data_IF_923274399420
#
_entry.id   IF_923274399420
#
_cell.length_a   1.000
_cell.length_b   1.000
_cell.length_c   1.000
_cell.angle_alpha   90.00
_cell.angle_beta   90.00
_cell.angle_gamma   90.00
#
_symmetry.space_group_name_H-M   'P 1'
#
loop_
_entity.id
_entity.type
_entity.pdbx_description
1 polymer ?
#
# COMPACT_ATOMS: atom_id res chain seq x y z
N UNK A 1 2.81 4.15 -62.67
CA UNK A 1 2.23 4.67 -60.76
C UNK A 1 3.30 5.49 -59.62
N UNK A 2 3.06 6.70 -59.75
CA UNK A 2 3.91 7.38 -58.73
C UNK A 2 3.39 6.94 -57.26
N UNK A 3 4.66 7.05 -56.45
CA UNK A 3 4.16 6.73 -55.36
C UNK A 3 4.08 8.06 -54.32
N UNK A 4 2.46 7.97 -53.43
CA UNK A 4 2.45 9.21 -52.86
C UNK A 4 2.94 9.11 -51.69
N UNK A 5 4.12 9.74 -51.04
CA UNK A 5 4.63 10.17 -49.88
C UNK A 5 3.24 11.01 -49.22
N UNK A 6 3.03 10.41 -48.07
CA UNK A 6 2.36 10.56 -46.82
C UNK A 6 3.25 11.40 -45.89
N UNK A 7 3.27 13.12 -45.98
CA UNK A 7 4.36 13.45 -45.02
C UNK A 7 3.57 13.25 -43.24
N UNK A 8 4.43 13.14 -42.99
CA UNK A 8 4.16 12.54 -41.24
C UNK A 8 2.98 14.25 -40.76
N UNK A 9 2.22 13.95 -39.84
CA UNK A 9 1.31 15.04 -39.32
C UNK A 9 2.43 15.93 -38.14
N UNK A 10 2.65 16.98 -38.47
CA UNK A 10 3.32 17.87 -38.14
C UNK A 10 2.93 18.14 -36.52
N UNK A 11 2.27 17.44 -35.54
CA UNK A 11 1.99 17.90 -34.22
C UNK A 11 3.00 18.86 -33.85
N UNK A 12 2.55 20.17 -33.43
CA UNK A 12 3.53 20.98 -32.80
C UNK A 12 4.17 20.39 -31.25
N UNK A 13 5.17 20.41 -30.83
CA UNK A 13 6.20 20.08 -29.48
C UNK A 13 5.23 20.51 -28.38
N UNK A 14 4.73 21.74 -28.51
CA UNK A 14 4.17 22.38 -27.25
C UNK A 14 2.65 21.47 -26.76
N UNK A 15 2.68 21.45 -25.59
CA UNK A 15 1.69 20.56 -24.73
C UNK A 15 1.26 21.43 -23.83
N UNK A 16 0.07 21.78 -24.15
CA UNK A 16 -1.12 22.45 -23.12
C UNK A 16 -1.38 21.20 -21.81
N UNK A 17 -1.32 21.87 -20.66
CA UNK A 17 -1.69 21.30 -19.64
C UNK A 17 -2.86 21.84 -19.16
N UNK A 18 -3.91 21.04 -18.79
CA UNK A 18 -4.97 21.77 -18.05
C UNK A 18 -4.32 21.95 -17.21
N UNK A 19 -5.67 23.21 -16.69
CA UNK A 19 -4.98 23.84 -15.44
C UNK A 19 -5.88 22.98 -14.28
N UNK A 20 -5.10 23.05 -13.11
CA UNK A 20 -5.58 22.38 -11.82
C UNK A 20 -5.64 22.88 -10.60
N UNK A 21 -6.22 23.23 -10.14
CA UNK A 21 -6.21 23.98 -8.82
C UNK A 21 -5.18 23.92 -8.14
N UNK A 22 -4.78 24.85 -7.29
CA UNK A 22 -3.10 25.16 -6.74
C UNK A 22 -3.26 23.68 -5.62
N UNK A 23 -3.46 23.68 -4.84
CA UNK A 23 -3.47 22.08 -3.97
C UNK A 23 -2.98 21.23 -4.57
N UNK A 24 -3.97 20.82 -5.48
CA UNK A 24 -3.46 19.49 -6.52
C UNK A 24 -2.26 19.82 -7.25
N UNK A 25 -1.47 21.20 -7.35
CA UNK A 25 -0.25 21.21 -8.52
C UNK A 25 0.78 21.08 -7.50
N UNK A 26 0.76 21.56 -5.96
CA UNK A 26 1.76 21.53 -5.07
C UNK A 26 1.99 20.18 -4.77
N UNK A 27 0.71 19.28 -4.73
CA UNK A 27 0.91 18.30 -4.24
C UNK A 27 1.35 17.11 -4.88
N UNK A 28 1.50 17.39 -6.17
CA UNK A 28 2.21 16.78 -7.14
C UNK A 28 3.46 17.43 -7.49
N UNK A 29 3.75 18.57 -7.34
CA UNK A 29 5.09 18.67 -7.27
C UNK A 29 5.93 18.36 -5.93
N UNK A 30 5.29 17.70 -5.39
CA UNK A 30 6.11 17.15 -3.98
C UNK A 30 6.40 15.73 -4.23
N UNK A 31 5.11 14.84 -4.74
CA UNK A 31 5.36 13.63 -5.36
C UNK A 31 6.53 13.95 -6.65
N UNK A 32 6.55 14.37 -7.22
CA UNK A 32 7.65 14.11 -8.15
C UNK A 32 8.71 14.50 -7.57
N UNK A 33 9.27 15.50 -6.41
CA UNK A 33 10.63 15.95 -6.19
C UNK A 33 11.08 14.91 -5.19
N UNK A 34 9.91 13.99 -4.10
CA UNK A 34 10.08 12.19 -3.84
C UNK A 34 10.48 11.00 -4.81
N UNK A 35 9.89 11.60 -6.48
CA UNK A 35 10.08 10.67 -7.17
C UNK A 35 11.53 10.55 -7.25
N UNK A 36 11.86 11.83 -7.86
CA UNK A 36 13.38 12.38 -8.12
C UNK A 36 14.33 11.85 -6.81
N UNK A 37 13.98 12.16 -5.52
CA UNK A 37 14.78 11.37 -4.53
C UNK A 37 15.03 9.39 -4.51
N UNK A 38 13.93 8.75 -4.88
CA UNK A 38 14.08 7.39 -4.86
C UNK A 38 14.54 7.48 -6.33
N UNK A 39 14.73 7.68 -6.96
CA UNK A 39 15.33 7.98 -8.62
C UNK A 39 16.64 7.72 -8.54
N UNK A 40 17.51 8.91 -7.81
CA UNK A 40 18.67 8.89 -6.86
C UNK A 40 19.52 8.12 -6.12
N UNK A 41 18.07 6.96 -5.79
CA UNK A 41 18.77 5.78 -5.06
C UNK A 41 18.28 4.51 -5.45
N UNK A 42 18.34 4.53 -7.13
CA UNK A 42 17.82 3.34 -8.19
C UNK A 42 16.40 3.04 -7.72
N UNK A 43 15.79 3.41 -7.13
CA UNK A 43 14.24 2.69 -7.04
C UNK A 43 13.35 3.14 -7.98
N UNK A 44 12.80 2.20 -8.76
CA UNK A 44 11.65 2.53 -10.00
C UNK A 44 10.29 3.02 -9.18
N UNK A 45 9.96 4.09 -9.46
CA UNK A 45 8.89 4.34 -8.99
C UNK A 45 7.95 5.27 -10.22
N UNK A 46 6.70 4.95 -10.34
CA UNK A 46 5.73 5.76 -11.09
C UNK A 46 4.43 6.53 -10.23
N UNK A 47 4.18 7.84 -10.94
CA UNK A 47 3.01 8.52 -10.51
C UNK A 47 1.90 8.53 -11.12
N UNK A 48 0.92 7.79 -10.51
CA UNK A 48 -0.22 7.64 -10.68
C UNK A 48 -1.13 8.54 -9.87
N UNK A 49 -1.87 8.97 -10.72
CA UNK A 49 -2.65 10.19 -9.76
C UNK A 49 -2.08 11.02 -9.10
N UNK A 50 -2.78 10.04 -7.71
CA UNK A 50 -2.20 11.43 -6.38
C UNK A 50 -1.32 9.95 -5.32
N UNK A 51 -0.75 9.29 -5.89
CA UNK A 51 -0.10 8.61 -4.90
C UNK A 51 1.48 7.96 -6.22
N UNK A 52 2.76 7.76 -5.71
CA UNK A 52 3.64 7.21 -5.69
C UNK A 52 3.56 5.43 -5.83
N UNK A 53 3.56 4.91 -7.07
CA UNK A 53 3.61 3.56 -6.99
C UNK A 53 4.88 3.07 -7.07
N UNK A 54 5.39 2.00 -6.22
CA UNK A 54 6.82 1.41 -6.51
C UNK A 54 6.73 -0.26 -7.10
N UNK A 55 7.70 -0.43 -7.57
CA UNK A 55 7.94 -1.59 -8.61
C UNK A 55 7.34 -2.72 -7.88
N UNK A 56 7.65 -3.09 -6.49
CA UNK A 56 7.39 -3.90 -5.68
C UNK A 56 5.48 -4.12 -5.17
N UNK A 57 4.93 -3.40 -5.99
CA UNK A 57 3.76 -2.99 -5.94
C UNK A 57 3.18 -2.05 -4.45
N UNK A 58 4.31 -1.59 -3.40
CA UNK A 58 3.90 -0.84 -2.70
C UNK A 58 3.67 0.98 -3.09
N UNK A 59 2.72 1.65 -2.32
CA UNK A 59 2.45 2.81 -2.68
C UNK A 59 2.38 3.53 -1.28
N UNK A 60 3.28 4.34 -2.10
CA UNK A 60 3.51 5.88 -1.11
C UNK A 60 2.32 6.79 -1.15
N UNK A 61 1.43 7.30 -0.75
CA UNK A 61 1.00 8.56 -0.64
C UNK A 61 1.22 9.70 0.45
N UNK A 62 1.32 10.87 -0.24
CA UNK A 62 1.63 12.48 0.73
C UNK A 62 0.68 12.56 1.93
N UNK A 63 0.57 12.14 3.16
CA UNK A 63 -0.34 11.85 4.12
C UNK A 63 -0.55 13.20 4.41
N UNK A 64 -0.32 14.38 3.48
CA UNK A 64 -0.31 15.59 4.70
C UNK A 64 -1.53 15.74 4.19
N UNK A 65 -3.20 15.30 3.37
CA UNK A 65 -4.33 15.82 3.30
C UNK A 65 -5.17 14.78 3.20
N UNK A 66 -5.74 14.07 3.78
CA UNK A 66 -7.03 13.09 3.64
C UNK A 66 -7.17 11.74 4.86
N UNK A 67 -8.58 12.10 4.96
CA UNK A 67 -9.04 10.58 5.74
C UNK A 67 -8.29 9.44 5.29
N UNK A 68 -7.94 8.66 5.66
CA UNK A 68 -7.78 6.75 5.12
C UNK A 68 -8.69 6.60 4.91
N UNK A 69 -8.74 6.30 3.32
CA UNK A 69 -9.44 5.51 2.82
C UNK A 69 -9.71 4.24 3.09
N UNK A 70 -10.98 3.52 2.93
CA UNK A 70 -11.40 2.40 3.30
C UNK A 70 -10.64 1.58 2.64
N UNK A 71 -9.97 1.17 1.30
CA UNK A 71 -9.00 0.48 0.83
C UNK A 71 -7.56 0.65 1.48
N UNK A 72 -7.61 1.51 2.17
CA UNK A 72 -6.62 1.36 3.27
C UNK A 72 -6.40 0.44 4.74
N UNK A 73 -7.69 0.83 5.12
CA UNK A 73 -8.29 0.08 6.61
C UNK A 73 -8.56 -1.29 6.69
N UNK A 74 -9.00 -1.73 5.29
CA UNK A 74 -9.53 -3.15 4.70
C UNK A 74 -8.73 -4.09 3.94
N UNK A 75 -7.27 -3.61 4.09
CA UNK A 75 -6.46 -4.71 3.13
C UNK A 75 -6.14 -5.36 4.64
N UNK A 76 -6.67 -6.40 4.46
CA UNK A 76 -6.18 -7.72 5.15
C UNK A 76 -5.00 -7.92 4.71
N UNK A 77 -4.34 -7.69 5.54
CA UNK A 77 -2.80 -8.30 5.31
C UNK A 77 -3.39 -9.94 5.41
N UNK A 78 -2.84 -10.33 4.26
CA UNK A 78 -2.59 -11.97 4.13
C UNK A 78 -1.22 -12.09 4.58
N UNK A 79 -1.48 -11.82 5.92
CA UNK A 79 -0.38 -12.73 7.04
C UNK A 79 -0.80 -13.99 7.16
N UNK A 80 -0.75 -15.12 6.03
CA UNK A 80 -1.12 -16.44 5.88
C UNK A 80 0.50 -16.72 6.87
N UNK A 81 0.29 -16.24 8.41
CA UNK A 81 1.87 -16.90 8.52
C UNK A 81 0.71 -17.86 9.70
N UNK A 82 0.92 -19.27 9.57
CA UNK A 82 0.39 -20.13 10.27
C UNK A 82 0.90 -20.41 11.84
N UNK A 83 -0.06 -19.86 12.91
CA UNK A 83 0.17 -20.34 14.29
C UNK A 83 0.48 -21.75 14.09
N UNK A 84 1.29 -22.22 14.98
CA UNK A 84 1.97 -23.31 15.65
C UNK A 84 0.95 -23.28 16.76
N UNK A 85 0.08 -24.12 16.66
CA UNK A 85 -1.25 -24.65 18.14
C UNK A 85 -0.19 -25.44 18.60
N UNK A 86 -0.07 -24.90 20.03
CA UNK A 86 0.53 -25.85 21.83
C UNK A 86 -0.56 -26.97 22.34
N UNK A 87 -0.60 -26.81 23.40
CA UNK A 87 -1.61 -27.60 24.22
C UNK A 87 -2.66 -26.86 24.68
N UNK A 88 -3.50 -27.88 24.76
CA UNK A 88 -5.35 -27.14 25.03
C UNK A 88 -5.21 -27.75 26.40
N UNK A 89 -5.98 -26.78 27.12
CA UNK A 89 -6.46 -26.77 28.87
C UNK A 89 -7.53 -26.79 28.67
N UNK A 90 -8.62 -27.50 29.33
CA UNK A 90 -9.74 -26.94 30.02
C UNK A 90 -9.78 -27.17 31.41
N UNK A 91 -10.62 -25.71 31.82
CA UNK A 91 -10.94 -25.03 33.31
C UNK A 91 -11.94 -24.89 33.18
N UNK A 92 -12.91 -25.00 34.15
CA UNK A 92 -13.98 -24.94 34.51
C UNK A 92 -14.87 -23.95 33.52
N UNK A 93 -15.08 -25.31 31.97
CA UNK A 93 -16.02 -25.09 31.05
C UNK A 93 -15.46 -24.08 30.04
N UNK A 94 -14.28 -23.55 30.33
CA UNK A 94 -13.35 -22.67 29.45
C UNK A 94 -12.49 -23.55 28.53
N UNK A 95 -11.98 -23.60 27.78
CA UNK A 95 -10.69 -23.60 26.63
C UNK A 95 -9.81 -22.88 26.14
N UNK A 96 -8.48 -23.14 27.11
CA UNK A 96 -7.76 -22.40 26.87
C UNK A 96 -6.12 -23.10 25.32
N UNK A 97 -6.02 -22.49 24.39
CA UNK A 97 -5.22 -22.93 23.35
C UNK A 97 -4.17 -21.74 23.45
N UNK A 98 -2.94 -22.56 24.06
CA UNK A 98 -1.74 -22.06 23.31
C UNK A 98 -1.82 -21.78 22.02
N UNK A 99 -0.90 -20.75 21.60
CA UNK A 99 -0.47 -20.56 20.01
C UNK A 99 0.64 -19.16 19.85
N UNK A 100 1.93 -20.10 19.21
CA UNK A 100 2.80 -19.66 18.74
C UNK A 100 3.15 -19.16 17.64
N UNK A 101 4.04 -17.98 17.07
CA UNK A 101 4.40 -17.09 16.20
C UNK A 101 5.76 -16.58 16.21
N UNK A 102 6.60 -17.02 14.94
CA UNK A 102 7.94 -16.36 14.83
C UNK A 102 7.75 -15.21 14.66
N UNK A 103 8.23 -13.87 15.03
CA UNK A 103 7.99 -12.86 14.85
C UNK A 103 9.74 -12.38 15.00
N UNK A 104 9.69 -11.47 14.09
CA UNK A 104 11.22 -10.84 13.95
C UNK A 104 11.57 -9.24 14.37
N UNK A 105 10.57 -8.34 14.61
CA UNK A 105 10.44 -6.69 14.83
C UNK A 105 9.43 -6.64 15.74
N UNK A 106 9.31 -5.60 16.87
CA UNK A 106 8.49 -5.41 17.45
C UNK A 106 7.03 -5.01 17.21
N UNK A 107 7.06 -4.30 15.69
CA UNK A 107 6.16 -3.99 15.04
C UNK A 107 5.40 -5.25 14.80
N UNK A 108 6.13 -6.45 14.57
CA UNK A 108 5.13 -7.45 13.88
C UNK A 108 4.59 -7.89 15.37
N UNK A 109 5.30 -8.10 16.17
CA UNK A 109 4.56 -8.83 17.77
C UNK A 109 3.06 -8.08 18.11
N UNK A 110 3.15 -6.52 17.83
CA UNK A 110 1.94 -5.56 18.05
C UNK A 110 0.43 -6.38 16.61
N UNK A 111 0.98 -6.51 15.30
CA UNK A 111 0.37 -6.76 14.44
C UNK A 111 -0.37 -8.53 14.55
N UNK A 112 0.59 -9.13 14.85
CA UNK A 112 0.25 -10.67 15.08
C UNK A 112 -0.59 -10.97 16.45
N UNK A 113 -0.73 -9.94 17.53
CA UNK A 113 -1.56 -10.29 18.89
C UNK A 113 -2.63 -10.08 18.18
N UNK A 114 -3.18 -8.59 17.32
CA UNK A 114 -4.28 -7.86 16.76
C UNK A 114 -5.20 -9.41 16.03
N UNK A 115 -4.18 -9.96 15.06
CA UNK A 115 -4.93 -11.11 14.37
C UNK A 115 -4.94 -12.42 14.84
N UNK A 116 -4.21 -12.56 16.02
CA UNK A 116 -4.78 -13.61 16.76
C UNK A 116 -5.84 -13.69 17.35
N UNK A 117 -6.45 -12.85 17.84
CA UNK A 117 -7.30 -12.15 18.74
C UNK A 117 -8.69 -11.95 17.79
N UNK A 118 -8.34 -11.85 16.28
CA UNK A 118 -9.29 -11.44 15.55
C UNK A 118 -9.74 -13.37 14.69
N UNK A 119 -9.19 -14.08 14.82
CA UNK A 119 -9.79 -15.72 14.62
C UNK A 119 -10.72 -16.00 15.67
N UNK A 120 -11.55 -16.69 14.66
CA UNK A 120 -12.97 -17.15 14.75
C UNK A 120 -13.09 -18.06 16.36
N UNK A 121 -12.13 -18.75 16.38
CA UNK A 121 -12.17 -19.41 17.86
C UNK A 121 -11.51 -19.02 19.03
N UNK A 122 -11.51 -17.56 19.05
CA UNK A 122 -10.92 -16.84 20.23
C UNK A 122 -12.05 -16.20 20.73
N UNK A 123 -12.78 -16.20 22.20
CA UNK A 123 -13.67 -15.58 22.53
C UNK A 123 -13.49 -13.91 22.89
N UNK A 124 -14.02 -12.68 22.14
CA UNK A 124 -13.64 -11.74 22.43
C UNK A 124 -15.57 -10.96 23.01
N UNK A 125 -14.95 -10.55 24.14
CA UNK A 125 -16.99 -10.06 24.46
C UNK A 125 -16.75 -8.87 23.53
N UNK A 126 -17.65 -8.75 23.17
CA UNK A 126 -18.43 -7.57 21.85
C UNK A 126 -19.06 -6.01 23.03
#
# INVERSE_FOLDING_TARGET
MKAVYRLKEKKSPVRISQQLPEAKREHRIRLYEIQSQYAKKNITTVVKRDRLVFSNGTTYRDKTGGRPQADEILVADEDTKDYVSGDIIEDNGNRFEARAVQVQTHREVRKELVNLLRLPNVSSAT
#
